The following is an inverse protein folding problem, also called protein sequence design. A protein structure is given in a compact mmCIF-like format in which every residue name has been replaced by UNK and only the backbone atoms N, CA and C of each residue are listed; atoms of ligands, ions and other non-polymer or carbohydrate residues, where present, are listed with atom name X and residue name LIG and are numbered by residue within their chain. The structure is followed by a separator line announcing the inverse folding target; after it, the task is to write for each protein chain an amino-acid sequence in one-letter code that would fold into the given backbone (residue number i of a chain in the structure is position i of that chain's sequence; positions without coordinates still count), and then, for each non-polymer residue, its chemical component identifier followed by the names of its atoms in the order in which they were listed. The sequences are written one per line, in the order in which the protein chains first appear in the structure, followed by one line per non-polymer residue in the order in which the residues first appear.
data_IF_470020168770
#
_entry.id   IF_470020168770
#
_cell.length_a   1.000
_cell.length_b   1.000
_cell.length_c   1.000
_cell.angle_alpha   90.00
_cell.angle_beta   90.00
_cell.angle_gamma   90.00
#
_symmetry.space_group_name_H-M   'P 1'
#
loop_
_entity.id
_entity.type
_entity.pdbx_description
1 polymer ?
#
# COMPACT_ATOMS: atom_id res chain seq x y z
N UNK A 1 9.93 11.15 -1.64
CA UNK A 1 10.02 10.01 -1.50
C UNK A 1 10.71 9.08 -2.82
N UNK A 2 11.60 8.24 -2.43
CA UNK A 2 12.19 7.30 -3.57
C UNK A 2 11.49 5.81 -3.35
N UNK A 3 9.98 6.00 -4.69
CA UNK A 3 9.20 4.64 -4.33
C UNK A 3 9.93 3.48 -4.99
N UNK A 4 9.66 2.78 -4.45
CA UNK A 4 10.61 1.01 -4.32
C UNK A 4 9.75 0.39 -4.93
N UNK A 5 9.89 -0.45 -6.11
CA UNK A 5 9.33 -1.49 -7.00
C UNK A 5 10.15 -2.80 -6.83
N UNK A 6 9.57 -4.06 -7.32
CA UNK A 6 10.53 -5.32 -7.11
C UNK A 6 10.40 -5.86 -8.28
N UNK A 7 10.74 -4.82 -9.62
CA UNK A 7 10.81 -4.72 -11.07
C UNK A 7 11.89 -5.62 -11.28
N UNK A 8 12.05 -6.79 -12.38
CA UNK A 8 12.91 -7.77 -12.66
C UNK A 8 13.13 -6.76 -13.98
N UNK A 9 14.26 -7.19 -13.93
CA UNK A 9 15.08 -5.99 -15.20
C UNK A 9 14.61 -6.22 -16.45
N UNK A 10 13.84 -7.22 -17.24
CA UNK A 10 13.38 -6.40 -18.39
C UNK A 10 12.00 -5.57 -18.07
N UNK A 11 11.80 -5.89 -17.01
CA UNK A 11 10.24 -5.13 -16.71
C UNK A 11 10.87 -3.26 -16.55
N UNK A 12 12.13 -2.66 -16.02
CA UNK A 12 13.17 -2.34 -15.99
C UNK A 12 13.26 -1.43 -16.95
N UNK A 13 14.17 -2.39 -17.96
CA UNK A 13 14.13 -1.69 -19.45
C UNK A 13 13.03 -1.51 -20.20
N UNK A 14 12.20 -2.01 -20.00
CA UNK A 14 10.93 -1.56 -20.42
C UNK A 14 10.18 -0.50 -20.19
N UNK A 15 10.73 0.05 -19.26
CA UNK A 15 10.02 1.22 -18.39
C UNK A 15 10.80 2.05 -19.16
N UNK A 16 12.16 1.91 -18.97
CA UNK A 16 12.95 3.30 -19.66
C UNK A 16 12.66 3.21 -20.94
N UNK A 17 12.39 2.47 -22.21
CA UNK A 17 11.53 2.72 -23.20
C UNK A 17 11.07 3.34 -24.01
N UNK A 18 9.98 3.27 -22.64
CA UNK A 18 8.50 3.74 -22.92
C UNK A 18 8.50 5.44 -22.01
N UNK A 19 9.72 6.19 -21.61
CA UNK A 19 9.92 6.97 -21.13
C UNK A 19 9.04 6.98 -19.77
N UNK A 20 8.65 5.64 -18.96
CA UNK A 20 7.91 5.91 -17.56
C UNK A 20 9.36 5.90 -16.78
N UNK A 21 8.94 6.81 -15.78
CA UNK A 21 9.26 7.19 -14.48
C UNK A 21 8.70 6.54 -13.33
N UNK A 22 9.58 5.64 -12.22
CA UNK A 22 9.39 5.12 -11.00
C UNK A 22 8.63 5.97 -10.29
N UNK A 23 8.56 7.27 -10.12
CA UNK A 23 8.22 8.15 -9.29
C UNK A 23 6.78 8.27 -9.91
N UNK A 24 6.41 8.40 -11.05
CA UNK A 24 4.99 8.66 -11.24
C UNK A 24 4.44 7.00 -12.20
N UNK A 25 4.73 6.32 -11.85
CA UNK A 25 3.55 5.07 -11.83
C UNK A 25 2.41 4.47 -11.07
N UNK A 26 2.66 5.77 -10.08
CA UNK A 26 1.30 5.68 -9.50
C UNK A 26 -0.03 6.64 -9.99
N UNK A 27 0.58 7.51 -11.33
CA UNK A 27 -0.47 8.01 -11.94
C UNK A 27 -1.28 7.05 -13.20
N UNK A 28 -0.36 6.26 -13.76
CA UNK A 28 -0.28 5.23 -14.76
C UNK A 28 -1.43 3.92 -14.48
N UNK A 29 -2.23 4.09 -15.60
CA UNK A 29 -3.41 3.13 -15.68
C UNK A 29 -2.38 1.95 -15.78
N UNK A 30 -3.17 0.59 -14.53
CA UNK A 30 -2.47 -0.88 -14.87
C UNK A 30 -2.57 -1.38 -16.27
N UNK A 31 -3.87 -1.00 -16.89
CA UNK A 31 -3.90 -1.50 -18.45
C UNK A 31 -2.81 -1.33 -19.17
N UNK A 32 -1.99 0.46 -18.87
CA UNK A 32 -0.91 0.98 -19.91
C UNK A 32 -0.07 0.40 -19.81
N UNK A 33 0.42 0.28 -17.95
CA UNK A 33 1.60 0.05 -17.65
C UNK A 33 1.72 -1.36 -18.21
N UNK A 34 0.77 -2.68 -18.07
CA UNK A 34 1.21 -3.64 -18.94
C UNK A 34 1.60 -3.63 -20.01
N UNK A 35 0.77 -2.99 -21.07
CA UNK A 35 1.16 -2.74 -22.14
C UNK A 35 2.84 -2.07 -22.51
N UNK A 36 2.91 -1.24 -21.67
CA UNK A 36 4.20 -0.35 -21.93
C UNK A 36 5.50 -1.21 -21.63
N UNK A 37 5.45 -2.13 -20.12
CA UNK A 37 6.25 -2.72 -19.75
C UNK A 37 6.09 -4.40 -19.96
N UNK A 38 5.35 -4.74 -20.83
CA UNK A 38 5.12 -6.55 -21.63
C UNK A 38 4.75 -6.91 -20.25
N UNK A 39 4.19 -6.83 -19.52
CA UNK A 39 4.02 -7.66 -18.11
C UNK A 39 2.00 -8.24 -18.38
N UNK A 40 1.85 -8.96 -17.20
CA UNK A 40 0.59 -9.15 -16.75
C UNK A 40 -0.38 -8.21 -16.22
N UNK A 41 -1.74 -8.30 -16.68
CA UNK A 41 -2.49 -6.97 -15.66
C UNK A 41 -2.38 -7.29 -14.18
N UNK A 42 -2.16 -8.30 -13.85
CA UNK A 42 -2.15 -8.85 -12.62
C UNK A 42 -0.79 -8.06 -12.23
N UNK A 43 0.05 -8.50 -12.69
CA UNK A 43 1.67 -7.57 -12.24
C UNK A 43 1.71 -6.10 -12.15
N UNK A 44 0.85 -5.65 -13.81
CA UNK A 44 0.99 -3.96 -13.39
C UNK A 44 -0.09 -3.28 -12.61
N UNK A 45 -1.31 -4.30 -12.04
CA UNK A 45 -1.69 -3.82 -10.69
C UNK A 45 -1.21 -3.98 -9.79
N UNK A 46 -0.49 -4.53 -9.19
CA UNK A 46 0.61 -4.55 -8.09
C UNK A 46 1.63 -3.60 -8.40
N UNK A 47 2.50 -3.56 -9.61
CA UNK A 47 2.94 -2.06 -9.36
C UNK A 47 2.42 -1.24 -9.12
N UNK A 48 1.47 -0.54 -9.39
CA UNK A 48 0.94 0.70 -9.62
C UNK A 48 0.39 0.72 -8.24
N UNK A 49 -0.38 -0.36 -8.03
CA UNK A 49 -0.89 0.13 -6.29
C UNK A 49 0.34 0.15 -5.56
N UNK A 50 1.84 -0.34 -5.07
CA UNK A 50 2.38 0.17 -4.79
C UNK A 50 3.11 1.27 -4.69
N UNK A 51 3.08 1.23 -6.31
CA UNK A 51 3.01 2.86 -6.35
C UNK A 51 2.93 3.69 -5.26
N UNK A 52 1.19 3.71 -5.57
CA UNK A 52 0.53 4.27 -5.09
C UNK A 52 0.23 4.66 -3.49
N UNK A 53 0.34 3.61 -2.85
CA UNK A 53 0.55 3.35 -1.22
C UNK A 53 2.04 4.20 -0.80
N UNK A 54 2.93 4.09 -1.42
CA UNK A 54 4.30 5.39 -1.10
C UNK A 54 3.64 6.58 -1.51
N UNK A 55 2.49 6.44 -1.81
CA UNK A 55 2.30 8.41 -2.05
C UNK A 55 2.18 8.91 -0.39
N UNK A 56 1.66 7.54 0.35
CA UNK A 56 0.74 8.34 1.44
C UNK A 56 2.26 8.66 2.65
N UNK A 57 1.71 9.75 2.96
CA UNK A 57 2.96 10.06 3.95
C UNK A 57 3.32 9.38 5.41
N UNK A 58 4.88 8.94 5.48
CA UNK A 58 5.10 7.82 6.53
C UNK A 58 4.91 6.05 6.25
N UNK A 59 4.44 5.92 5.16
CA UNK A 59 4.12 5.26 4.49
C UNK A 59 5.21 4.22 3.73
N UNK A 60 5.94 3.41 3.39
CA UNK A 60 7.03 2.78 3.23
C UNK A 60 6.97 1.59 2.18
N UNK A 61 7.39 1.03 1.28
CA UNK A 61 7.59 -0.25 0.77
C UNK A 61 7.20 -1.73 1.38
N UNK A 62 7.54 -1.32 2.78
CA UNK A 62 7.11 -2.93 3.38
C UNK A 62 5.67 -2.63 3.53
N UNK A 63 4.80 -1.87 4.04
CA UNK A 63 3.39 -1.33 4.06
C UNK A 63 2.84 -1.94 3.37
N UNK A 64 3.32 -1.32 1.59
CA UNK A 64 2.70 -1.14 0.61
C UNK A 64 2.90 -2.57 -0.26
N UNK A 65 3.88 -3.48 0.35
CA UNK A 65 4.64 -4.60 0.08
C UNK A 65 2.94 -6.08 1.12
N UNK A 66 2.79 -5.24 2.00
CA UNK A 66 2.08 -6.05 2.95
C UNK A 66 0.00 -5.98 2.77
N UNK A 67 0.11 -4.65 2.06
CA UNK A 67 -1.41 -4.43 1.64
C UNK A 67 -1.70 -5.20 -0.07
N UNK A 68 -0.49 -5.62 -0.96
CA UNK A 68 -0.26 -5.84 -1.79
C UNK A 68 -0.38 -7.03 -2.31
N UNK A 69 0.76 -7.43 -1.41
CA UNK A 69 0.82 -9.21 -1.82
C UNK A 69 0.46 -10.10 -0.83
N UNK A 70 0.39 -9.35 0.28
CA UNK A 70 -0.51 -10.43 1.49
C UNK A 70 -2.01 -10.15 1.48
N UNK A 71 -2.30 -9.29 1.39
CA UNK A 71 -3.59 -8.51 1.90
C UNK A 71 -4.34 -8.51 0.25
N UNK A 72 -3.85 -9.06 -0.81
CA UNK A 72 -4.63 -8.66 -1.70
C UNK A 72 -5.08 -7.61 -2.46
N UNK A 73 -4.72 -6.16 -1.63
CA UNK A 73 -5.33 -5.03 -1.80
C UNK A 73 -4.34 -4.31 -2.82
N UNK A 74 -5.21 -3.87 -3.58
CA UNK A 74 -4.41 -2.90 -5.14
C UNK A 74 -4.91 -1.70 -5.59
N UNK A 75 -5.90 -0.96 -4.42
CA UNK A 75 -6.35 0.43 -4.88
C UNK A 75 -6.77 1.19 -3.22
N UNK A 76 -6.39 2.49 -3.13
CA UNK A 76 -7.55 2.92 -2.04
C UNK A 76 -8.78 3.03 -1.69
N UNK A 77 -9.43 2.31 -2.84
CA UNK A 77 -10.71 2.18 -3.00
C UNK A 77 -11.61 1.17 -2.50
N UNK A 78 -10.27 0.34 -2.56
CA UNK A 78 -10.93 -1.21 -1.85
C UNK A 78 -10.54 -1.28 -0.40
N UNK A 79 -9.80 -0.44 -0.06
CA UNK A 79 -9.22 -0.29 1.77
C UNK A 79 -10.25 0.59 2.21
N UNK A 80 -10.63 2.00 1.74
CA UNK A 80 -11.44 2.55 2.47
C UNK A 80 -12.18 2.19 3.38
N UNK A 81 -13.39 0.96 3.18
CA UNK A 81 -14.39 0.90 4.26
C UNK A 81 -13.84 -0.06 5.15
N UNK A 82 -12.47 -0.65 4.97
CA UNK A 82 -11.89 -1.57 5.69
C UNK A 82 -12.38 -0.99 7.49
N UNK A 83 -12.82 -2.38 8.50
CA UNK A 83 -12.18 -2.28 9.58
C UNK A 83 -10.99 -2.15 9.54
N UNK A 84 -9.69 -1.23 10.46
CA UNK A 84 -8.67 -1.26 10.61
C UNK A 84 -8.18 -2.50 11.48
N UNK A 85 -8.57 -2.78 12.63
CA UNK A 85 -8.74 -3.89 13.41
C UNK A 85 -9.26 -5.30 13.06
N UNK A 86 -10.09 -5.11 12.26
CA UNK A 86 -10.26 -6.53 11.76
C UNK A 86 -9.51 -6.95 10.43
N UNK A 87 -9.15 -6.36 10.20
CA UNK A 87 -7.67 -6.11 8.62
C UNK A 87 -6.64 -6.39 9.97
N UNK A 88 -6.05 -5.80 10.65
CA UNK A 88 -4.77 -6.32 10.84
C UNK A 88 -4.82 -7.64 11.73
N UNK A 89 -6.00 -7.75 12.95
CA UNK A 89 -6.59 -9.30 13.19
C UNK A 89 -6.62 -10.65 12.03
N UNK A 90 -7.06 -9.81 10.89
CA UNK A 90 -7.12 -10.68 9.44
C UNK A 90 -5.09 -10.78 9.24
N UNK A 91 -4.52 -10.01 9.15
CA UNK A 91 -3.30 -9.86 8.60
C UNK A 91 -2.38 -10.79 9.37
N UNK A 92 -2.86 -10.98 10.70
CA UNK A 92 -1.54 -11.70 11.47
C UNK A 92 -1.88 -12.74 11.32
N UNK A 93 -2.97 -13.13 11.32
CA UNK A 93 -3.33 -14.68 11.05
C UNK A 93 -3.10 -15.31 9.75
N UNK A 94 -2.77 -14.08 8.35
CA UNK A 94 -2.38 -15.14 7.40
C UNK A 94 -0.52 -14.96 7.43
N UNK A 95 -0.17 -14.34 8.09
CA UNK A 95 1.35 -14.57 8.74
C UNK A 95 1.44 -15.32 9.47
N UNK A 96 0.80 -16.01 10.37
CA UNK A 96 1.46 -16.43 11.29
C UNK A 96 2.04 -16.76 12.50
N UNK A 97 2.18 -15.12 12.62
CA UNK A 97 3.20 -14.75 14.02
C UNK A 97 2.33 -13.39 14.01
N UNK A 98 2.84 -13.06 15.68
CA UNK A 98 2.64 -11.67 16.31
C UNK A 98 2.71 -10.78 15.43
N UNK A 99 2.30 -9.58 14.86
CA UNK A 99 3.02 -8.50 14.36
C UNK A 99 3.02 -6.97 15.40
N UNK A 100 4.41 -6.45 14.46
CA UNK A 100 3.91 -5.07 15.50
C UNK A 100 3.00 -4.61 15.14
N UNK A 101 2.50 -3.60 16.49
CA UNK A 101 1.68 -3.07 16.72
C UNK A 101 1.36 -1.64 16.23
N UNK A 102 2.37 -1.54 15.66
CA UNK A 102 2.55 -0.13 14.58
C UNK A 102 2.01 -0.85 12.97
N UNK A 103 1.96 -1.90 12.39
CA UNK A 103 1.48 -1.89 11.28
C UNK A 103 -0.17 -1.59 11.52
N UNK A 104 -0.72 -1.99 12.69
CA UNK A 104 -1.79 -1.21 13.37
C UNK A 104 -2.39 0.14 12.81
N UNK A 105 -0.96 0.72 13.55
CA UNK A 105 -1.30 2.50 13.02
C UNK A 105 -0.97 2.61 11.67
N UNK A 106 -0.39 1.66 10.91
CA UNK A 106 0.03 2.21 9.11
C UNK A 106 -1.43 1.69 8.49
N UNK A 107 -2.19 0.83 8.70
CA UNK A 107 -3.13 0.14 7.83
C UNK A 107 -4.59 1.55 8.26
N UNK A 108 -4.63 2.16 9.67
CA UNK A 108 -5.24 3.46 9.95
C UNK A 108 -5.02 4.34 9.31
N UNK A 109 -3.57 4.67 9.03
CA UNK A 109 -3.17 6.04 8.12
C UNK A 109 -3.50 5.37 6.76
N UNK A 110 -3.70 4.41 6.05
CA UNK A 110 -3.63 4.01 4.84
C UNK A 110 -5.27 4.50 4.90
N UNK A 111 -6.21 3.78 5.40
CA UNK A 111 -7.70 4.04 5.46
C UNK A 111 -7.81 5.36 5.73
N UNK A 112 -7.56 6.25 6.09
CA UNK A 112 -7.67 7.79 6.47
C UNK A 112 -7.37 8.16 5.26
N UNK A 113 -6.34 8.24 4.66
CA UNK A 113 -6.07 8.99 3.39
C UNK A 113 -6.92 8.31 2.44
N UNK A 114 -7.22 7.20 2.05
CA UNK A 114 -8.62 6.71 1.45
C UNK A 114 -9.36 7.12 1.23
N UNK A 115 -9.78 7.77 2.40
CA UNK A 115 -11.07 8.58 2.78
C UNK A 115 -10.42 10.14 2.76
N UNK A 116 -9.64 10.95 3.19
CA UNK A 116 -9.16 12.18 3.33
C UNK A 116 -7.82 12.17 2.18
N UNK A 117 -7.71 12.31 1.07
CA UNK A 117 -6.27 12.32 0.22
C UNK A 117 -5.69 13.41 0.37
N UNK A 118 -6.09 14.53 1.07
CA UNK A 118 -5.05 15.87 1.31
C UNK A 118 -4.77 16.35 3.05
N UNK A 119 -4.83 14.93 3.58
CA UNK A 119 -4.44 14.99 4.46
C UNK A 119 -2.53 14.56 5.45
N UNK A 120 -2.10 15.37 5.61
CA UNK A 120 -0.93 15.29 6.06
C UNK A 120 -0.46 14.28 7.60
N UNK A 121 -1.63 13.71 7.75
CA UNK A 121 -1.66 12.65 8.73
C UNK A 121 -0.31 11.32 9.15
N UNK A 122 0.54 11.58 9.37
CA UNK A 122 1.52 9.62 9.54
C UNK A 122 0.72 8.89 10.32
N UNK A 123 1.51 7.75 10.27
CA UNK A 123 0.82 6.44 11.26
C UNK A 123 1.10 6.52 12.36
N UNK A 124 1.37 7.38 12.86
CA UNK A 124 2.02 7.61 14.50
C UNK A 124 0.91 8.38 15.19
N UNK A 125 0.33 9.44 14.15
CA UNK A 125 -1.08 10.28 14.81
C UNK A 125 -1.98 8.84 14.98
N UNK A 126 -2.04 7.79 14.63
CA UNK A 126 -2.89 7.07 14.99
C UNK A 126 -3.36 6.00 16.28
N UNK A 127 -1.71 6.22 16.96
CA UNK A 127 -1.11 5.47 17.61
C UNK A 127 -1.92 5.33 19.47
N UNK A 128 -2.47 6.66 19.64
CA UNK A 128 -3.22 6.86 20.82
C UNK A 128 -4.64 6.28 20.77
N UNK A 129 -4.90 6.66 19.36
CA UNK A 129 -6.55 6.41 19.14
C UNK A 129 -6.46 4.52 19.38
N UNK A 130 -5.53 3.98 18.54
CA UNK A 130 -5.45 2.50 18.77
C UNK A 130 -5.24 2.08 20.27
N UNK A 131 -4.92 2.40 20.48
CA UNK A 131 -4.13 2.25 22.22
C UNK A 131 -5.62 2.28 23.20
N UNK A 132 -6.66 3.48 22.81
CA UNK A 132 -7.57 3.58 23.29
C UNK A 132 -8.68 2.62 23.04
N UNK A 133 -8.92 2.35 21.94
CA UNK A 133 -9.60 1.60 21.09
C UNK A 133 -9.37 -0.10 21.54
N UNK A 134 -8.31 -0.42 21.83
CA UNK A 134 -8.21 -1.71 22.22
C UNK A 134 -8.27 -1.86 23.61
N UNK A 135 -7.97 -1.05 24.28
CA UNK A 135 -8.44 -1.33 25.75
C UNK A 135 -10.10 -0.70 26.06
N UNK A 136 -10.78 -0.33 25.08
CA UNK A 136 -11.83 -0.81 25.56
C UNK A 136 -12.77 -1.72 24.98
N UNK A 137 -11.82 -2.53 24.41
CA UNK A 137 -12.91 -3.90 23.27
C UNK A 137 -12.32 -4.80 24.12
N UNK A 138 -11.44 -4.84 25.61
CA UNK A 138 -11.00 -5.92 26.37
C UNK A 138 -12.64 -5.65 28.20
#
# INVERSE_FOLDING_TARGET
MTIKVDLTDQERQNLRKSHIYLKDLHLIKADELAKSIKCTKERAHAITAMAQFQQIPSIGYRMAYNLVHYLNIYSLDEIKNEDPKELFDHFEKLIGEDIDPCVEDQIRCVIHHANQPYSDKQWFDFTERRKTERLNDN
#
